data_IF_287456220128
#
_entry.id   IF_287456220128
#
_cell.length_a   1.000
_cell.length_b   1.000
_cell.length_c   1.000
_cell.angle_alpha   90.00
_cell.angle_beta   90.00
_cell.angle_gamma   90.00
#
_symmetry.space_group_name_H-M   'P 1'
#
loop_
_entity.id
_entity.type
_entity.pdbx_description
1 polymer ?
#
# COMPACT_ATOMS: atom_id res chain seq x y z
N UNK A 1 10.45 4.26 -9.06
CA UNK A 1 9.23 4.50 -9.88
C UNK A 1 9.49 5.76 -10.13
N UNK A 2 9.38 7.24 -9.68
CA UNK A 2 9.79 8.51 -10.18
C UNK A 2 10.09 8.65 -11.47
N UNK A 3 11.61 8.31 -10.99
CA UNK A 3 12.58 8.24 -12.19
C UNK A 3 12.28 7.39 -13.42
N UNK A 4 11.27 6.19 -13.37
CA UNK A 4 10.52 5.82 -14.51
C UNK A 4 9.95 6.56 -15.29
N UNK A 5 8.80 6.88 -14.51
CA UNK A 5 7.63 7.54 -15.05
C UNK A 5 8.07 9.37 -15.35
N UNK A 6 9.00 9.96 -15.43
CA UNK A 6 9.45 10.98 -15.57
C UNK A 6 9.82 10.89 -16.93
N UNK A 7 9.97 9.49 -17.74
CA UNK A 7 10.43 9.86 -19.12
C UNK A 7 9.00 9.18 -19.89
N UNK A 8 8.07 8.93 -19.26
CA UNK A 8 6.56 8.79 -19.92
C UNK A 8 6.00 9.69 -20.23
N UNK A 9 5.27 9.94 -21.17
CA UNK A 9 3.51 10.94 -21.23
C UNK A 9 2.82 9.42 -20.91
N UNK A 10 2.09 11.01 -19.76
CA UNK A 10 1.40 10.18 -18.68
C UNK A 10 0.13 10.80 -19.06
N UNK A 11 -1.81 10.66 -19.18
CA UNK A 11 -2.62 10.88 -18.79
C UNK A 11 -2.72 11.84 -17.81
N UNK A 12 -2.27 11.82 -16.53
CA UNK A 12 -2.26 12.45 -15.28
C UNK A 12 -1.53 12.89 -14.75
N UNK A 13 -1.13 13.74 -13.92
CA UNK A 13 -0.20 14.45 -13.31
C UNK A 13 -0.31 13.60 -11.71
N UNK A 14 1.47 13.08 -11.61
CA UNK A 14 1.43 12.05 -10.43
C UNK A 14 2.45 12.92 -9.13
N UNK A 15 1.92 12.85 -8.80
CA UNK A 15 2.66 13.56 -7.22
C UNK A 15 3.10 12.65 -6.72
N UNK A 16 4.36 12.39 -6.05
CA UNK A 16 5.04 11.69 -5.32
C UNK A 16 5.50 12.32 -4.13
N UNK A 17 5.11 11.78 -3.10
CA UNK A 17 5.11 12.07 -1.64
C UNK A 17 5.40 11.41 -1.06
N UNK A 18 6.05 11.84 0.10
CA UNK A 18 7.09 10.87 0.88
C UNK A 18 7.03 11.93 2.33
N UNK A 19 5.40 11.11 3.09
CA UNK A 19 4.78 11.67 4.49
C UNK A 19 6.18 11.83 5.91
N UNK A 20 6.21 12.45 6.57
CA UNK A 20 6.28 12.94 7.87
C UNK A 20 4.94 12.19 9.09
N UNK A 21 5.56 11.74 10.21
CA UNK A 21 4.51 12.02 11.31
C UNK A 21 3.27 10.44 11.17
N UNK A 22 3.82 9.91 10.59
CA UNK A 22 2.70 8.54 10.19
C UNK A 22 3.00 8.03 11.56
N UNK A 23 3.91 7.70 12.37
CA UNK A 23 4.40 7.15 13.72
C UNK A 23 3.46 7.15 14.85
N UNK A 24 3.59 6.94 15.86
CA UNK A 24 2.87 7.67 17.28
C UNK A 24 4.42 8.40 17.67
N UNK A 25 3.49 9.45 18.57
CA UNK A 25 2.78 9.83 18.97
C UNK A 25 1.85 10.01 18.02
N UNK A 26 1.44 10.84 16.58
CA UNK A 26 1.17 11.31 15.69
C UNK A 26 -0.12 10.83 14.66
N UNK A 27 0.68 9.42 14.75
CA UNK A 27 -0.38 8.84 14.05
C UNK A 27 -1.91 8.57 14.49
N UNK A 28 -2.88 8.70 13.34
CA UNK A 28 -4.48 8.85 13.27
C UNK A 28 -4.70 10.31 13.87
N UNK A 29 -3.53 11.09 13.87
CA UNK A 29 -3.94 12.63 14.55
C UNK A 29 -4.12 13.36 13.23
N UNK A 30 -4.67 14.51 13.14
CA UNK A 30 -4.49 15.94 12.00
C UNK A 30 -3.40 16.30 11.45
N UNK A 31 -1.98 16.17 12.38
CA UNK A 31 -0.55 16.41 12.76
C UNK A 31 0.09 15.33 11.43
N UNK A 32 -0.52 14.50 11.01
CA UNK A 32 0.29 13.09 9.90
C UNK A 32 0.03 14.19 8.77
N UNK A 33 1.49 14.11 8.30
CA UNK A 33 2.06 14.99 6.90
C UNK A 33 0.71 14.33 5.36
N UNK A 34 0.42 13.09 5.92
CA UNK A 34 -1.00 12.85 4.81
C UNK A 34 -2.34 13.47 5.14
N UNK A 35 -2.61 13.53 6.50
CA UNK A 35 -4.00 14.16 6.36
C UNK A 35 -3.82 15.45 6.38
N UNK A 36 -2.82 16.43 6.60
CA UNK A 36 -2.23 17.76 6.34
C UNK A 36 -2.51 18.23 4.66
N UNK A 37 -2.13 16.81 3.68
CA UNK A 37 -1.62 16.82 2.21
C UNK A 37 -3.38 16.83 2.05
N UNK A 38 -4.10 15.55 2.53
CA UNK A 38 -5.35 15.09 2.11
C UNK A 38 -6.33 16.80 2.05
N UNK A 39 -6.41 17.10 3.15
CA UNK A 39 -6.60 18.28 3.63
C UNK A 39 -6.67 19.28 2.69
N UNK A 40 -5.57 19.55 2.36
CA UNK A 40 -5.29 20.50 1.26
C UNK A 40 -5.51 20.77 0.32
N UNK A 41 -5.59 19.10 -0.38
CA UNK A 41 -6.51 18.54 -1.99
C UNK A 41 -7.76 19.02 -1.50
N UNK A 42 -8.21 18.62 -0.53
CA UNK A 42 -9.65 18.88 -0.28
C UNK A 42 -10.46 20.62 -0.87
N UNK A 43 -9.48 21.24 0.56
CA UNK A 43 -9.88 22.24 0.56
C UNK A 43 -9.42 23.48 -0.65
N UNK A 44 -8.82 23.04 -1.05
CA UNK A 44 -8.74 23.41 -2.75
C UNK A 44 -9.39 23.05 -3.58
N UNK A 45 -9.80 22.06 -3.19
CA UNK A 45 -11.05 21.45 -4.48
C UNK A 45 -9.77 20.79 -5.65
N UNK A 46 -9.11 20.31 -5.25
CA UNK A 46 -7.86 19.62 -6.11
C UNK A 46 -8.87 18.31 -6.55
N UNK A 47 -8.77 17.73 -8.07
CA UNK A 47 -9.62 16.72 -8.53
C UNK A 47 -8.26 15.65 -8.11
N UNK A 48 -8.67 14.57 -7.15
CA UNK A 48 -7.75 13.28 -7.19
C UNK A 48 -8.74 12.01 -7.76
N UNK A 49 -7.66 11.12 -8.70
CA UNK A 49 -8.37 9.95 -9.44
C UNK A 49 -8.49 9.12 -8.19
N UNK A 50 -7.15 8.87 -7.42
CA UNK A 50 -7.14 8.10 -6.40
C UNK A 50 -5.41 8.31 -5.85
N UNK A 51 -4.99 7.43 -4.49
CA UNK A 51 -3.93 7.52 -3.74
C UNK A 51 -3.30 6.11 -3.80
N UNK A 52 -2.31 5.79 -3.85
CA UNK A 52 -1.86 4.66 -3.91
C UNK A 52 -0.49 4.63 -2.28
N UNK A 53 -1.17 4.49 -1.40
CA UNK A 53 -0.02 3.91 -0.21
C UNK A 53 0.98 3.03 -0.57
N UNK A 54 2.90 2.96 -0.26
CA UNK A 54 3.61 1.84 -0.52
C UNK A 54 3.73 1.56 1.15
N UNK A 55 3.47 0.54 1.66
CA UNK A 55 3.49 0.33 2.81
C UNK A 55 3.98 -1.01 3.54
N UNK A 56 5.61 -0.73 3.55
CA UNK A 56 6.11 -2.04 3.81
C UNK A 56 5.98 -2.95 2.83
N UNK A 57 6.83 -3.23 1.59
CA UNK A 57 7.01 -4.09 0.81
C UNK A 57 8.25 -4.43 0.39
N UNK A 58 9.25 -4.82 1.25
CA UNK A 58 10.40 -5.29 1.18
C UNK A 58 11.01 -6.73 1.82
N UNK A 59 10.16 -7.31 3.03
CA UNK A 59 10.17 -8.46 4.26
C UNK A 59 9.45 -9.59 3.63
N UNK A 60 10.01 -10.41 2.66
CA UNK A 60 9.55 -11.78 2.39
C UNK A 60 10.57 -13.15 2.73
N UNK A 61 9.68 -13.89 2.74
CA UNK A 61 10.07 -15.61 3.08
C UNK A 61 9.21 -16.76 2.59
N UNK A 62 9.49 -17.50 1.91
CA UNK A 62 9.14 -18.00 0.97
C UNK A 62 8.62 -19.93 1.96
N UNK A 63 9.46 -19.84 3.24
CA UNK A 63 8.83 -21.46 3.90
C UNK A 63 7.83 -21.05 4.62
N UNK A 64 7.29 -22.05 4.81
CA UNK A 64 5.97 -22.05 5.22
C UNK A 64 6.06 -21.92 6.95
N UNK A 65 4.89 -21.09 6.96
CA UNK A 65 4.18 -20.83 8.62
C UNK A 65 5.38 -19.42 8.96
N UNK A 66 5.86 -18.96 7.91
CA UNK A 66 6.02 -17.08 7.74
C UNK A 66 5.39 -16.49 7.69
N UNK A 67 3.76 -16.60 7.36
CA UNK A 67 2.85 -15.46 7.51
C UNK A 67 1.78 -15.83 8.22
N UNK A 68 1.28 -15.09 9.37
CA UNK A 68 0.34 -15.51 10.34
C UNK A 68 -0.23 -14.19 10.46
N UNK A 69 -1.71 -14.95 10.09
CA UNK A 69 -2.78 -13.48 10.27
C UNK A 69 -3.68 -13.81 10.92
N UNK A 70 -4.03 -12.71 12.33
CA UNK A 70 -4.84 -13.07 13.29
C UNK A 70 -6.46 -13.09 13.13
N UNK A 71 -6.72 -12.76 11.79
CA UNK A 71 -8.34 -12.66 11.38
C UNK A 71 -8.26 -14.14 10.16
N UNK A 72 -8.66 -14.91 10.34
CA UNK A 72 -9.10 -15.95 9.44
C UNK A 72 -9.61 -15.56 8.35
N UNK A 73 -10.54 -15.08 7.76
CA UNK A 73 -10.85 -15.12 6.71
C UNK A 73 -9.43 -13.84 5.80
N UNK A 74 -8.46 -13.16 6.66
CA UNK A 74 -7.40 -12.79 5.97
C UNK A 74 -6.86 -14.11 5.68
N UNK A 75 -6.31 -14.54 6.88
CA UNK A 75 -5.78 -16.26 6.59
C UNK A 75 -6.09 -16.73 5.36
N UNK A 76 -7.38 -16.82 5.06
CA UNK A 76 -7.78 -17.43 3.97
C UNK A 76 -7.20 -16.94 2.50
N UNK A 77 -6.97 -16.00 2.35
CA UNK A 77 -6.62 -14.71 1.00
C UNK A 77 -5.10 -14.80 1.08
N UNK A 78 -4.50 -14.67 2.45
CA UNK A 78 -2.71 -14.72 2.55
C UNK A 78 -2.28 -15.93 2.92
N UNK A 79 -2.67 -17.17 3.00
CA UNK A 79 -1.91 -18.15 3.45
C UNK A 79 -1.00 -18.05 4.48
N UNK A 80 -0.29 -18.96 4.48
CA UNK A 80 0.87 -19.47 5.53
C UNK A 80 2.61 -19.22 4.99
N UNK A 81 2.45 -18.27 3.95
CA UNK A 81 4.34 -18.00 3.84
C UNK A 81 3.49 -16.00 3.15
N UNK A 82 5.54 -15.65 3.75
CA UNK A 82 5.29 -14.25 3.21
C UNK A 82 5.67 -14.12 1.93
N UNK A 83 4.98 -14.83 1.40
CA UNK A 83 5.71 -14.32 -0.38
C UNK A 83 4.74 -14.07 -1.28
N UNK A 84 3.94 -13.05 -1.04
CA UNK A 84 3.23 -12.14 -1.47
C UNK A 84 2.89 -10.59 -1.18
N UNK A 85 2.35 -9.92 -2.35
CA UNK A 85 2.08 -8.45 -2.24
C UNK A 85 0.62 -8.39 -2.34
N UNK A 86 0.09 -7.54 -1.59
CA UNK A 86 -1.63 -7.36 -1.53
C UNK A 86 -2.06 -6.19 -1.74
N UNK A 87 -2.92 -5.78 -2.46
CA UNK A 87 -3.63 -4.47 -2.48
C UNK A 87 -5.30 -4.57 -1.88
N UNK A 88 -5.05 -3.47 -0.65
CA UNK A 88 -5.75 -3.08 0.22
C UNK A 88 -6.73 -1.74 0.11
N UNK A 89 -7.76 -2.66 0.27
CA UNK A 89 -8.56 -1.53 -0.07
C UNK A 89 -10.06 -1.32 0.73
N UNK A 90 -10.80 -0.71 0.76
CA UNK A 90 -12.22 -0.25 1.24
C UNK A 90 -13.22 0.27 0.56
N UNK A 91 -14.30 0.27 1.12
CA UNK A 91 -15.75 0.45 0.21
C UNK A 91 -15.44 2.00 -0.90
N UNK A 92 -14.66 2.78 0.04
CA UNK A 92 -14.61 4.46 -0.78
C UNK A 92 -13.51 4.35 -1.81
N UNK A 93 -13.02 3.06 -2.37
CA UNK A 93 -11.38 2.59 -3.09
C UNK A 93 -12.37 2.61 -4.11
N UNK A 94 -13.85 2.37 -4.89
CA UNK A 94 -14.26 2.49 -5.59
C UNK A 94 -13.78 1.49 -6.95
N UNK A 95 -14.37 2.25 -7.97
CA UNK A 95 -13.26 1.87 -9.75
C UNK A 95 -11.76 2.10 -9.29
N UNK A 96 -11.52 3.18 -8.97
CA UNK A 96 -9.71 3.29 -8.80
C UNK A 96 -9.34 2.11 -8.11
N UNK A 97 -9.94 1.24 -6.73
CA UNK A 97 -9.17 0.33 -6.12
C UNK A 97 -9.43 -0.87 -7.12
N UNK A 98 -10.50 -1.04 -7.67
CA UNK A 98 -10.91 -1.98 -8.19
C UNK A 98 -9.44 -2.44 -9.48
N UNK A 99 -9.88 -1.36 -10.40
CA UNK A 99 -8.64 -1.03 -11.42
C UNK A 99 -7.26 -1.15 -11.03
N UNK A 100 -6.30 -0.71 -9.87
CA UNK A 100 -5.62 -1.05 -9.52
C UNK A 100 -5.22 -2.15 -9.47
N UNK A 101 -6.10 -3.18 -8.41
CA UNK A 101 -6.62 -5.08 -8.42
C UNK A 101 -5.82 -5.70 -9.95
N UNK A 102 -6.52 -5.31 -10.83
CA UNK A 102 -6.81 -5.84 -11.56
C UNK A 102 -5.49 -5.63 -12.85
N UNK A 103 -4.97 -4.37 -12.58
CA UNK A 103 -3.86 -4.49 -13.63
C UNK A 103 -2.27 -4.79 -12.65
N UNK A 104 -2.48 -4.93 -11.33
CA UNK A 104 -1.50 -6.10 -11.14
C UNK A 104 -1.75 -6.92 -10.80
N UNK A 105 -2.81 -7.48 -10.51
CA UNK A 105 -2.95 -8.72 -10.49
C UNK A 105 -2.61 -9.70 -11.98
N UNK A 106 -2.79 -8.94 -13.24
CA UNK A 106 -2.51 -9.22 -14.37
C UNK A 106 -0.99 -9.53 -14.78
N UNK A 107 -0.25 -8.95 -14.35
CA UNK A 107 0.86 -8.83 -14.38
C UNK A 107 2.08 -9.63 -14.04
N UNK A 108 1.24 -10.52 -12.89
CA UNK A 108 2.13 -11.73 -12.11
C UNK A 108 3.71 -11.75 -12.41
N UNK A 109 4.32 -10.33 -11.61
CA UNK A 109 5.75 -10.13 -11.56
C UNK A 109 5.88 -10.81 -10.17
N UNK A 110 4.84 -10.68 -9.39
CA UNK A 110 5.11 -11.23 -7.91
C UNK A 110 3.49 -11.22 -8.13
N UNK A 111 3.64 -12.75 -6.71
CA UNK A 111 2.22 -12.82 -6.42
C UNK A 111 1.35 -11.88 -5.86
N UNK A 112 -0.05 -11.46 -6.81
CA UNK A 112 -0.67 -9.92 -6.06
C UNK A 112 -2.07 -10.72 -5.66
N UNK A 113 -2.08 -10.65 -4.40
CA UNK A 113 -3.77 -11.13 -3.85
C UNK A 113 -4.23 -9.41 -3.65
N UNK A 114 -5.77 -9.56 -2.69
CA UNK A 114 -6.41 -8.47 -2.41
C UNK A 114 -7.62 -8.34 -1.46
N UNK A 115 -7.81 -7.66 -0.48
CA UNK A 115 -8.10 -7.63 0.42
C UNK A 115 -9.18 -6.37 0.31
N UNK A 116 -10.36 -6.18 0.61
CA UNK A 116 -11.50 -5.70 0.82
C UNK A 116 -11.94 -5.57 2.23
N UNK A 117 -11.34 -4.85 3.06
CA UNK A 117 -11.97 -4.58 4.54
C UNK A 117 -12.78 -3.19 4.86
N UNK A 118 -13.87 -3.64 5.52
CA UNK A 118 -13.69 -2.22 6.71
C UNK A 118 -12.72 -1.44 7.30
N UNK A 119 -12.26 -0.66 7.49
CA UNK A 119 -11.21 0.56 8.01
C UNK A 119 -11.51 0.38 9.63
N UNK A 120 -12.64 -0.53 10.19
CA UNK A 120 -12.89 -1.07 11.16
C UNK A 120 -11.70 -2.40 11.88
N UNK A 121 -11.51 -2.67 10.48
CA UNK A 121 -10.35 -4.13 11.20
C UNK A 121 -9.09 -3.63 11.18
N UNK A 122 -8.40 -3.84 12.63
CA UNK A 122 -7.12 -3.78 12.78
C UNK A 122 -6.25 -3.97 11.24
N UNK A 123 -5.44 -3.07 11.21
CA UNK A 123 -4.78 -3.63 10.31
C UNK A 123 -4.89 -3.35 8.77
N UNK A 124 -6.22 -2.76 8.40
CA UNK A 124 -6.73 -2.41 6.82
C UNK A 124 -6.61 -0.66 6.79
N UNK A 125 -6.24 -0.27 7.60
CA UNK A 125 -6.24 1.28 7.97
C UNK A 125 -4.78 1.87 8.18
N UNK A 126 -3.63 1.10 8.59
CA UNK A 126 -2.67 1.25 8.89
C UNK A 126 -1.30 1.83 7.74
N UNK A 127 -1.51 2.74 7.83
CA UNK A 127 -0.80 4.11 6.95
C UNK A 127 -1.50 4.77 6.41
N UNK A 128 -0.82 5.67 5.55
CA UNK A 128 -1.21 6.68 5.41
C UNK A 128 -2.39 7.51 4.50
N UNK A 129 -2.75 6.01 3.73
CA UNK A 129 -3.84 6.23 2.65
C UNK A 129 -5.22 6.00 3.58
N UNK A 130 -5.60 6.14 5.35
CA UNK A 130 -6.93 6.07 6.34
C UNK A 130 -6.87 7.76 6.09
N UNK A 131 -5.90 8.63 5.67
CA UNK A 131 -6.32 9.92 5.97
C UNK A 131 -6.89 10.35 4.31
N UNK A 132 -6.99 9.73 3.48
CA UNK A 132 -7.52 9.78 2.46
C UNK A 132 -9.01 9.25 2.63
N UNK A 133 -9.07 8.03 2.93
CA UNK A 133 -10.29 7.19 2.72
C UNK A 133 -11.30 8.13 4.26
N UNK A 134 -10.65 8.87 5.35
CA UNK A 134 -11.54 9.72 5.91
C UNK A 134 -12.04 11.33 5.22
N UNK A 135 -11.19 11.63 4.24
CA UNK A 135 -11.87 13.21 3.29
C UNK A 135 -12.37 12.12 2.16
N UNK A 136 -12.50 11.46 1.92
CA UNK A 136 -13.67 10.40 0.89
C UNK A 136 -12.63 10.20 -0.65
N UNK A 137 -11.41 10.32 -0.33
CA UNK A 137 -10.77 10.11 -1.44
C UNK A 137 -10.14 8.58 -2.10
N UNK A 138 -10.74 7.90 -3.31
CA UNK A 138 -10.19 6.74 -3.53
C UNK A 138 -8.47 6.59 -3.32
N UNK A 139 -8.08 5.49 -2.60
CA UNK A 139 -7.18 5.00 -2.02
C UNK A 139 -6.99 3.41 -1.80
N UNK A 140 -5.76 3.00 -2.02
CA UNK A 140 -5.34 1.66 -1.62
C UNK A 140 -4.14 1.40 -0.96
N UNK A 141 -3.78 0.81 -0.20
CA UNK A 141 -2.48 0.48 -0.06
C UNK A 141 -2.05 -0.75 -0.47
N UNK A 142 -0.54 -1.04 -0.71
CA UNK A 142 0.31 -1.69 -1.21
C UNK A 142 1.12 -2.02 -0.49
N UNK A 143 1.22 -3.13 -0.20
CA UNK A 143 1.38 -4.32 1.58
C UNK A 143 1.80 -5.17 1.11
N UNK A 144 3.13 -5.80 1.50
CA UNK A 144 3.20 -7.20 1.99
C UNK A 144 2.83 -7.62 3.49
N UNK A 145 1.91 -6.91 3.96
CA UNK A 145 1.36 -7.42 5.33
C UNK A 145 2.19 -7.37 6.51
N UNK A 146 3.64 -6.76 6.39
CA UNK A 146 4.69 -7.05 7.60
C UNK A 146 4.63 -7.35 8.87
N UNK A 147 3.45 -6.32 8.95
CA UNK A 147 2.73 -6.33 10.47
C UNK A 147 2.33 -7.80 11.25
N UNK A 148 2.04 -8.52 10.07
CA UNK A 148 2.13 -10.15 10.24
C UNK A 148 3.45 -10.58 10.03
N UNK A 149 4.39 -10.42 9.62
CA UNK A 149 5.28 -11.16 9.41
C UNK A 149 6.69 -11.12 9.60
N UNK A 150 6.63 -9.55 9.92
CA UNK A 150 8.24 -9.20 10.22
C UNK A 150 8.30 -8.88 11.59
N UNK A 151 9.10 -10.31 12.32
CA UNK A 151 9.32 -9.80 13.61
C UNK A 151 10.34 -9.30 14.24
N UNK A 152 10.90 -7.96 13.15
CA UNK A 152 11.92 -6.98 13.55
C UNK A 152 11.26 -5.73 13.37
N UNK A 153 9.69 -5.64 12.85
CA UNK A 153 8.99 -4.54 12.86
C UNK A 153 8.95 -4.05 14.34
N UNK A 154 9.74 -2.09 13.98
CA UNK A 154 9.52 -1.21 15.43
C UNK A 154 10.59 -1.62 16.29
N UNK A 155 12.41 -2.28 15.70
CA UNK A 155 13.25 -2.62 16.60
C UNK A 155 14.55 -2.01 15.53
N UNK A 156 15.28 -2.16 16.12
CA UNK A 156 16.84 -1.76 15.46
C UNK A 156 17.16 -2.58 14.13
N UNK A 157 16.41 -4.04 14.25
CA UNK A 157 16.91 -5.20 13.34
C UNK A 157 16.06 -4.69 12.07
N UNK A 158 14.99 -4.19 12.07
CA UNK A 158 14.39 -4.09 10.72
C UNK A 158 15.54 -2.88 9.91
N UNK A 159 16.01 -3.77 9.14
CA UNK A 159 17.55 -3.61 8.49
C UNK A 159 17.37 -4.04 7.07
N UNK A 160 18.17 -3.38 6.06
CA UNK A 160 17.81 -3.86 4.69
C UNK A 160 18.55 -5.10 4.62
N UNK A 161 19.59 -5.76 5.14
CA UNK A 161 19.50 -6.84 5.31
C UNK A 161 18.78 -8.30 5.42
N UNK A 162 17.78 -7.22 5.84
CA UNK A 162 16.48 -8.58 5.82
C UNK A 162 15.28 -8.23 4.88
N UNK A 163 15.70 -7.59 4.14
CA UNK A 163 14.78 -6.98 2.78
C UNK A 163 15.11 -8.00 1.67
N UNK A 164 14.13 -8.62 0.51
CA UNK A 164 14.56 -9.02 -0.65
C UNK A 164 13.60 -7.66 -1.25
N UNK A 165 15.34 -7.15 -2.01
CA UNK A 165 15.22 -6.01 -3.44
C UNK A 165 14.46 -6.38 -4.21
N UNK A 166 15.13 -8.04 -4.72
CA UNK A 166 14.54 -8.47 -5.98
C UNK A 166 12.99 -8.35 -5.93
N UNK A 167 12.22 -9.13 -4.85
CA UNK A 167 10.79 -8.68 -4.63
C UNK A 167 10.69 -7.14 -4.79
N UNK A 168 10.75 -6.79 -3.69
CA UNK A 168 10.67 -4.76 -3.95
C UNK A 168 10.70 -4.05 -5.22
N UNK A 169 11.52 -4.78 -5.75
CA UNK A 169 11.75 -4.53 -7.30
C UNK A 169 10.92 -4.73 -8.36
N UNK A 170 10.10 -5.97 -8.07
CA UNK A 170 9.02 -6.40 -8.85
C UNK A 170 7.89 -5.96 -8.72
N UNK A 171 7.22 -5.23 -6.91
CA UNK A 171 6.49 -4.62 -6.86
C UNK A 171 6.29 -2.95 -7.94
N UNK A 172 7.24 -2.77 -7.68
CA UNK A 172 7.89 -1.51 -8.43
C UNK A 172 7.40 -1.26 -9.79
N UNK A 173 8.24 -2.49 -10.45
CA UNK A 173 8.07 -2.66 -12.03
C UNK A 173 6.53 -2.92 -11.75
N UNK A 174 5.56 -3.71 -11.45
CA UNK A 174 4.53 -3.60 -11.48
C UNK A 174 3.51 -2.76 -11.49
N UNK A 175 4.13 -1.54 -10.03
CA UNK A 175 3.12 -0.15 -10.39
C UNK A 175 3.72 0.28 -11.63
N UNK A 176 4.51 0.14 -11.68
CA UNK A 176 4.96 1.26 -12.97
C UNK A 176 4.31 0.84 -14.15
N UNK A 177 4.27 -0.16 -14.22
CA UNK A 177 3.19 -1.01 -15.37
C UNK A 177 1.53 -0.47 -15.41
N UNK A 178 1.39 -0.64 -14.32
CA UNK A 178 -0.55 -0.53 -13.56
C UNK A 178 -0.59 0.98 -14.30
N UNK A 179 0.44 2.07 -13.52
CA UNK A 179 -0.14 2.97 -13.91
C UNK A 179 0.22 3.73 -15.27
N UNK A 180 0.73 3.94 -15.93
CA UNK A 180 0.90 3.82 -17.62
C UNK A 180 -0.40 3.29 -18.29
N UNK A 181 -0.62 2.16 -17.60
CA UNK A 181 -2.82 1.54 -18.13
C UNK A 181 -3.59 2.65 -17.42
N UNK A 182 -3.70 3.56 -16.41
CA UNK A 182 -4.71 3.92 -15.18
C UNK A 182 -5.06 4.97 -16.17
#
# INVERSE_FOLDING_TARGET
MARLLAKEKLDYRIDFVAYTLEEPPFFRTEKMGSYVHANYLKENSITVKGMICLEMIGYYKDEANTQTCPIKEMSAIYGNRANFITVVQNEKSGNFGSKIENLMKKQKLIPTVSFKGSSLVTGVDFSDHLNYWNLNYPAVMITNTSFYRNKNYHTNKDSLETLNINKMSAVIQQLYITIKEL
#
